data_IF_229077487793
#
_entry.id   IF_229077487793
#
_cell.length_a   1.000
_cell.length_b   1.000
_cell.length_c   1.000
_cell.angle_alpha   90.00
_cell.angle_beta   90.00
_cell.angle_gamma   90.00
#
_symmetry.space_group_name_H-M   'P 1'
#
loop_
_entity.id
_entity.type
_entity.pdbx_description
1 polymer ?
#
# COMPACT_ATOMS: atom_id res chain seq x y z
N UNK A 1 -3.63 -5.21 -10.28
CA UNK A 1 -3.01 -3.97 -9.88
C UNK A 1 -2.80 -2.83 -11.17
N UNK A 2 -3.15 -1.56 -10.95
CA UNK A 2 -4.09 -0.47 -11.57
C UNK A 2 -3.23 0.69 -11.19
N UNK A 3 -3.29 1.15 -12.15
CA UNK A 3 -2.29 2.90 -11.99
C UNK A 3 -0.90 3.15 -11.34
N UNK A 4 -0.17 1.95 -11.54
CA UNK A 4 1.48 2.54 -11.02
C UNK A 4 1.81 3.18 -11.77
N UNK A 5 2.84 3.78 -11.48
CA UNK A 5 3.64 5.54 -12.00
C UNK A 5 3.94 4.96 -13.10
N UNK A 6 4.63 3.81 -13.21
CA UNK A 6 5.32 3.03 -15.03
C UNK A 6 4.57 3.32 -15.61
N UNK A 7 2.95 3.28 -15.39
CA UNK A 7 1.80 2.82 -16.04
C UNK A 7 0.36 3.51 -15.27
N UNK A 8 0.80 4.90 -15.62
CA UNK A 8 -0.42 5.57 -15.52
C UNK A 8 -1.87 5.69 -15.81
N UNK A 9 -3.01 5.76 -15.80
CA UNK A 9 -4.15 5.11 -15.97
C UNK A 9 -4.77 6.55 -16.06
N UNK A 10 -5.61 7.06 -17.34
CA UNK A 10 -6.38 8.20 -17.37
C UNK A 10 -7.65 7.47 -16.32
N UNK A 11 -8.32 9.05 -15.40
CA UNK A 11 -9.65 8.54 -14.62
C UNK A 11 -10.65 8.02 -15.07
N UNK A 12 -11.08 7.79 -16.09
CA UNK A 12 -12.17 7.38 -16.86
C UNK A 12 -11.79 5.93 -17.11
N UNK A 13 -10.45 5.60 -17.72
CA UNK A 13 -9.77 4.15 -17.68
C UNK A 13 -10.11 3.63 -16.34
N UNK A 14 -9.35 4.00 -15.73
CA UNK A 14 -8.94 3.80 -14.42
C UNK A 14 -10.64 3.34 -13.56
N UNK A 15 -11.31 3.67 -13.93
CA UNK A 15 -13.09 3.60 -12.89
C UNK A 15 -13.19 2.16 -13.71
N UNK A 16 -13.40 3.08 -15.18
CA UNK A 16 -13.68 1.59 -16.05
C UNK A 16 -13.16 0.48 -15.64
N UNK A 17 -11.91 0.03 -15.42
CA UNK A 17 -11.40 -1.24 -15.10
C UNK A 17 -11.39 -1.44 -13.19
N UNK A 18 -12.13 -0.82 -12.71
CA UNK A 18 -12.19 -1.10 -11.66
C UNK A 18 -13.50 -2.02 -11.60
N UNK A 19 -14.51 -1.35 -12.02
CA UNK A 19 -15.73 -1.89 -12.74
C UNK A 19 -16.02 -3.20 -13.26
N UNK A 20 -15.20 -3.04 -14.40
CA UNK A 20 -15.24 -4.32 -14.81
C UNK A 20 -14.28 -5.24 -14.00
N UNK A 21 -13.44 -5.27 -13.43
CA UNK A 21 -12.58 -6.44 -12.33
C UNK A 21 -14.16 -6.64 -11.05
N UNK A 22 -14.61 -5.72 -10.71
CA UNK A 22 -15.91 -6.18 -9.39
C UNK A 22 -17.06 -6.82 -10.49
N UNK A 23 -17.16 -6.89 -11.85
CA UNK A 23 -18.64 -7.56 -12.06
C UNK A 23 -17.72 -8.88 -12.57
N UNK A 24 -16.60 -9.44 -12.89
CA UNK A 24 -16.05 -11.02 -12.81
C UNK A 24 -15.25 -11.39 -11.91
N UNK A 25 -15.63 -10.64 -10.78
CA UNK A 25 -15.40 -11.29 -9.03
C UNK A 25 -13.60 -10.89 -8.88
N UNK A 26 -12.89 -10.25 -9.33
CA UNK A 26 -11.59 -10.31 -9.42
C UNK A 26 -11.43 -8.76 -8.57
N UNK A 27 -10.18 -8.92 -7.25
CA UNK A 27 -10.14 -7.66 -6.45
C UNK A 27 -8.74 -6.72 -6.91
N UNK A 28 -9.00 -5.53 -6.88
CA UNK A 28 -8.42 -4.28 -7.50
C UNK A 28 -7.25 -3.91 -6.71
N UNK A 29 -6.01 -3.65 -7.14
CA UNK A 29 -5.12 -2.79 -6.15
C UNK A 29 -4.99 -1.73 -6.78
N UNK A 30 -4.98 -0.30 -6.66
CA UNK A 30 -4.44 0.24 -7.19
C UNK A 30 -3.44 1.76 -6.67
N UNK A 31 -2.74 1.97 -7.50
CA UNK A 31 -2.03 3.06 -6.79
C UNK A 31 -2.02 4.28 -7.09
N UNK A 32 -1.67 4.81 -6.08
CA UNK A 32 -1.75 6.54 -5.88
C UNK A 32 -0.48 6.95 -5.28
N UNK A 33 -0.11 8.19 -6.25
CA UNK A 33 1.26 8.63 -5.72
C UNK A 33 1.25 9.88 -4.94
N UNK A 34 0.11 10.05 -4.31
CA UNK A 34 -0.36 11.67 -3.67
C UNK A 34 -1.20 11.43 -2.79
N UNK A 35 -1.32 11.83 -1.60
CA UNK A 35 -2.39 11.90 -0.58
C UNK A 35 -3.71 12.03 -1.62
N UNK A 36 -3.81 13.16 -2.33
CA UNK A 36 -4.84 13.72 -3.05
C UNK A 36 -5.43 12.91 -4.01
N UNK A 37 -4.89 11.85 -4.88
CA UNK A 37 -5.13 10.98 -5.83
C UNK A 37 -5.40 9.71 -4.91
N UNK A 38 -4.79 9.10 -4.03
CA UNK A 38 -5.77 8.36 -3.09
C UNK A 38 -7.12 8.67 -2.57
N UNK A 39 -7.29 9.69 -2.37
CA UNK A 39 -8.03 10.29 -1.60
C UNK A 39 -9.57 9.99 -3.01
N UNK A 40 -9.04 10.85 -4.73
CA UNK A 40 -9.76 10.62 -5.25
C UNK A 40 -10.24 9.29 -5.91
N UNK A 41 -9.10 8.36 -5.82
CA UNK A 41 -9.32 6.70 -6.24
C UNK A 41 -10.65 6.05 -5.42
N UNK A 42 -9.89 6.51 -3.91
CA UNK A 42 -11.36 6.23 -2.68
C UNK A 42 -12.62 6.50 -3.48
N UNK A 43 -13.18 7.43 -4.26
CA UNK A 43 -14.23 7.51 -4.66
C UNK A 43 -14.69 6.19 -5.88
N UNK A 44 -13.93 6.16 -6.28
CA UNK A 44 -14.14 4.38 -7.30
C UNK A 44 -14.29 2.84 -6.35
N UNK A 45 -14.35 3.30 -5.10
CA UNK A 45 -14.06 2.07 -4.42
C UNK A 45 -13.27 0.54 -4.72
N UNK A 46 -12.12 0.76 -5.18
CA UNK A 46 -11.23 0.10 -4.91
C UNK A 46 -11.15 -1.36 -3.93
N UNK A 47 -10.86 -2.06 -3.94
CA UNK A 47 -10.48 -3.04 -2.75
C UNK A 47 -9.66 -2.47 -1.88
N UNK A 48 -8.32 -2.18 -2.77
CA UNK A 48 -7.11 -2.01 -1.92
C UNK A 48 -6.36 -0.74 -2.93
N UNK A 49 -5.92 0.53 -2.05
CA UNK A 49 -5.16 1.25 -2.77
C UNK A 49 -3.90 1.33 -2.35
N UNK A 50 -3.02 1.21 -2.53
CA UNK A 50 -1.14 1.11 -2.67
C UNK A 50 -0.94 2.77 -2.19
N UNK A 51 -0.82 3.41 -1.53
CA UNK A 51 -0.43 5.00 -1.15
C UNK A 51 1.05 4.41 -1.63
N UNK A 52 1.61 5.47 -2.00
CA UNK A 52 3.34 5.28 -2.47
C UNK A 52 3.75 6.47 -3.03
N UNK A 53 4.25 7.25 -2.87
CA UNK A 53 5.14 8.19 -2.72
C UNK A 53 5.79 8.07 -3.76
N UNK A 54 5.88 8.20 -4.94
CA UNK A 54 6.91 8.15 -6.25
C UNK A 54 8.25 8.25 -5.84
N UNK A 55 8.36 10.09 -5.14
CA UNK A 55 9.73 10.09 -4.67
C UNK A 55 10.62 9.24 -4.11
N UNK A 56 10.27 8.56 -3.24
CA UNK A 56 10.36 7.46 -2.54
C UNK A 56 10.77 5.73 -3.02
N UNK A 57 9.82 5.66 -4.00
CA UNK A 57 10.38 4.21 -5.07
C UNK A 57 11.66 4.22 -5.17
N UNK A 58 12.35 3.02 -5.06
CA UNK A 58 14.00 2.80 -5.42
C UNK A 58 14.89 3.31 -4.38
N UNK A 59 14.39 4.29 -3.40
CA UNK A 59 15.32 5.23 -3.06
C UNK A 59 15.91 4.26 -1.40
N UNK A 60 15.44 3.11 -0.65
CA UNK A 60 15.42 2.42 0.08
C UNK A 60 14.88 3.21 1.68
N UNK A 61 14.32 4.53 1.31
CA UNK A 61 13.66 5.73 2.01
C UNK A 61 12.01 5.18 2.33
N UNK A 62 11.55 4.76 3.56
CA UNK A 62 10.04 4.37 3.62
C UNK A 62 9.42 5.48 4.05
N UNK A 63 8.09 5.69 3.88
CA UNK A 63 7.48 6.75 4.42
C UNK A 63 7.22 6.98 6.08
N UNK A 64 7.16 7.79 6.39
CA UNK A 64 6.93 8.40 7.85
C UNK A 64 5.42 7.79 8.18
N UNK A 65 5.95 7.74 9.16
CA UNK A 65 4.42 7.27 10.18
C UNK A 65 3.37 7.91 10.01
N UNK A 66 3.91 9.44 9.95
CA UNK A 66 2.32 10.85 9.39
C UNK A 66 2.27 10.91 7.90
N UNK A 67 2.73 10.45 7.43
CA UNK A 67 2.55 10.06 5.95
C UNK A 67 1.26 8.93 5.61
N UNK A 68 1.57 7.71 6.42
CA UNK A 68 0.87 6.60 6.41
C UNK A 68 -0.35 6.47 7.19
N UNK A 69 -0.12 7.69 8.32
CA UNK A 69 -1.55 8.20 9.05
C UNK A 69 -2.74 9.11 8.29
N UNK A 70 -1.79 9.89 6.86
CA UNK A 70 -2.20 10.83 6.41
C UNK A 70 -3.33 10.09 5.03
N UNK A 71 -2.47 8.74 4.57
CA UNK A 71 -2.73 8.11 3.91
C UNK A 71 -4.38 7.07 4.11
N UNK A 72 -4.33 7.10 5.43
CA UNK A 72 -5.13 6.33 5.91
C UNK A 72 -6.09 6.64 6.28
N UNK A 73 -6.25 8.33 6.51
CA UNK A 73 -7.59 9.14 6.91
C UNK A 73 -7.53 9.33 5.19
N UNK A 74 -7.40 9.83 4.88
CA UNK A 74 -6.96 10.12 3.18
C UNK A 74 -8.33 9.66 2.76
N UNK A 75 -7.94 7.98 2.65
CA UNK A 75 -9.01 6.70 1.68
C UNK A 75 -10.11 6.58 2.84
N UNK A 76 -9.88 6.02 4.00
CA UNK A 76 -11.07 5.89 5.15
C UNK A 76 -12.16 6.93 5.33
N UNK A 77 -12.00 7.91 5.28
CA UNK A 77 -12.90 9.33 5.20
C UNK A 77 -13.79 9.45 4.06
N UNK A 78 -13.29 8.50 2.72
CA UNK A 78 -14.06 8.66 1.49
C UNK A 78 -15.09 7.24 1.68
N UNK A 79 -14.11 5.88 1.95
CA UNK A 79 -14.91 4.86 1.98
C UNK A 79 -13.61 3.65 3.04
N UNK A 80 -14.55 3.42 4.40
CA UNK A 80 -13.86 2.96 5.54
C UNK A 80 -13.27 1.30 5.09
N UNK A 81 -14.27 0.89 4.14
CA UNK A 81 -13.93 -0.47 3.38
C UNK A 81 -12.52 -0.86 3.05
N UNK A 82 -12.21 0.65 1.80
CA UNK A 82 -10.95 0.20 1.19
C UNK A 82 -9.70 0.03 2.09
N UNK A 83 -9.17 -1.36 2.11
CA UNK A 83 -7.34 -1.44 2.31
C UNK A 83 -6.91 -0.56 2.19
N UNK A 84 -5.89 -0.18 3.26
CA UNK A 84 -4.67 0.87 2.79
C UNK A 84 -3.26 0.34 3.03
N UNK A 85 -2.64 0.22 2.05
CA UNK A 85 -1.01 -0.53 1.87
C UNK A 85 0.13 0.26 1.55
N UNK A 86 0.38 1.05 2.57
CA UNK A 86 1.69 1.98 2.10
C UNK A 86 2.45 1.74 1.72
N UNK A 87 3.80 1.84 1.02
CA UNK A 87 4.62 1.39 0.49
C UNK A 87 5.25 2.46 0.11
N UNK A 88 6.04 2.04 -0.91
CA UNK A 88 7.67 2.50 -0.96
C UNK A 88 8.94 2.74 -0.12
N UNK A 89 10.20 2.37 -0.58
CA UNK A 89 11.20 2.43 0.45
C UNK A 89 11.41 1.31 0.99
N UNK A 90 10.29 0.66 1.47
CA UNK A 90 10.49 -0.56 2.45
C UNK A 90 11.43 -1.82 2.46
N UNK A 91 12.42 -1.52 3.18
CA UNK A 91 13.65 -2.86 3.01
C UNK A 91 13.84 -3.91 3.76
N UNK A 92 13.12 -3.96 4.89
CA UNK A 92 13.38 -4.73 6.35
C UNK A 92 11.88 -5.25 6.94
N UNK A 93 12.18 -6.00 8.12
CA UNK A 93 11.04 -6.38 8.96
C UNK A 93 10.52 -4.90 9.69
N UNK A 94 11.89 -4.29 10.23
CA UNK A 94 11.74 -2.99 11.02
C UNK A 94 10.56 -1.77 10.80
N UNK A 95 10.73 -1.74 8.95
CA UNK A 95 9.55 -1.10 7.87
C UNK A 95 8.53 -1.39 8.11
N UNK A 96 8.80 -2.34 7.83
CA UNK A 96 7.09 -3.88 7.90
C UNK A 96 6.28 -2.97 9.15
N UNK A 97 7.23 -3.47 10.69
CA UNK A 97 6.49 -3.31 11.54
C UNK A 97 6.01 -2.04 11.41
N UNK A 98 6.91 -0.97 11.50
CA UNK A 98 6.35 1.00 11.49
C UNK A 98 5.08 0.58 10.87
N UNK A 99 4.80 0.37 9.33
CA UNK A 99 3.55 0.59 9.03
C UNK A 99 2.21 -0.07 9.32
N UNK A 100 2.80 -1.55 9.71
CA UNK A 100 1.62 -2.09 10.43
C UNK A 100 1.14 -1.17 11.59
N UNK A 101 1.82 -1.07 12.67
CA UNK A 101 1.78 0.06 14.11
C UNK A 101 1.32 1.45 13.63
N UNK A 102 1.65 1.98 12.28
CA UNK A 102 0.94 3.20 12.31
C UNK A 102 -0.33 3.11 11.23
N UNK A 103 -0.91 1.53 11.52
CA UNK A 103 -2.64 1.50 11.11
C UNK A 103 -2.68 1.06 10.03
N UNK A 104 -1.65 0.59 9.03
CA UNK A 104 -2.18 0.17 7.56
C UNK A 104 -2.60 -1.35 7.55
N UNK A 105 -3.39 -1.26 6.97
CA UNK A 105 -4.04 -2.77 6.38
C UNK A 105 -3.04 -3.87 6.24
N UNK A 106 -1.53 -3.14 5.42
CA UNK A 106 -1.05 -4.35 4.71
C UNK A 106 0.25 -3.16 4.32
N UNK A 107 1.14 -3.77 3.66
CA UNK A 107 2.25 -3.49 3.32
C UNK A 107 2.86 -4.14 2.17
N UNK A 108 4.16 -4.07 1.77
CA UNK A 108 4.62 -4.73 1.07
C UNK A 108 6.13 -4.26 0.12
N UNK A 109 6.61 -4.77 0.08
CA UNK A 109 8.20 -4.87 -0.53
C UNK A 109 8.78 -5.23 -1.86
N UNK A 110 9.22 -5.03 -3.17
CA UNK A 110 10.04 -5.69 -4.33
C UNK A 110 10.95 -5.80 -3.53
N UNK A 111 12.14 -4.66 -3.88
CA UNK A 111 13.69 -4.64 -4.06
C UNK A 111 14.29 -5.07 -2.55
N UNK A 112 13.31 -4.70 -1.80
CA UNK A 112 14.10 -4.76 0.33
C UNK A 112 14.02 -6.53 -0.28
N UNK A 113 13.16 -7.06 -0.81
CA UNK A 113 12.90 -8.23 -0.74
C UNK A 113 14.26 -9.34 -1.61
N UNK A 114 14.09 -8.76 -2.96
CA UNK A 114 14.59 -9.23 -4.23
C UNK A 114 16.39 -9.20 -3.87
N UNK A 115 16.95 -8.20 -3.43
CA UNK A 115 18.12 -7.86 -2.71
C UNK A 115 18.44 -8.10 -1.92
N UNK A 116 18.10 -8.57 -0.85
CA UNK A 116 18.23 -9.35 0.39
C UNK A 116 19.18 -10.61 -0.03
N UNK A 117 20.49 -10.95 0.86
CA UNK A 117 21.58 -11.96 0.71
C UNK A 117 20.31 -12.95 0.55
N UNK A 118 19.53 -13.65 1.33
CA UNK A 118 18.64 -14.43 1.67
C UNK A 118 17.09 -13.84 1.40
N UNK A 119 16.31 -14.25 0.10
CA UNK A 119 15.15 -13.33 0.24
C UNK A 119 13.77 -13.99 0.73
N UNK A 120 14.15 -15.58 0.59
CA UNK A 120 13.30 -16.18 1.56
C UNK A 120 13.26 -16.10 3.40
N UNK A 121 14.83 -16.10 3.88
CA UNK A 121 14.62 -15.24 5.16
C UNK A 121 14.26 -13.91 5.62
N UNK A 122 14.39 -13.16 4.50
CA UNK A 122 13.71 -11.67 5.14
C UNK A 122 12.00 -11.62 4.77
N UNK A 123 11.68 -12.28 3.74
CA UNK A 123 9.77 -12.61 3.52
C UNK A 123 9.72 -13.39 5.22
N UNK A 124 10.13 -14.28 5.75
CA UNK A 124 9.97 -14.53 6.81
C UNK A 124 10.13 -13.36 7.77
N UNK A 125 11.25 -12.95 8.07
CA UNK A 125 11.35 -11.64 9.27
C UNK A 125 10.52 -10.45 8.89
N UNK A 126 10.16 -9.96 7.12
CA UNK A 126 8.68 -9.20 7.60
C UNK A 126 7.29 -9.86 7.65
N UNK A 127 7.10 -11.20 7.79
CA UNK A 127 5.50 -11.60 8.17
C UNK A 127 6.24 -11.74 9.72
N UNK A 128 6.86 -12.50 10.31
CA UNK A 128 7.00 -11.73 11.59
C UNK A 128 7.28 -10.45 11.99
N UNK A 129 7.68 -9.70 11.82
CA UNK A 129 7.33 -8.31 12.25
C UNK A 129 5.26 -8.11 11.61
N UNK A 130 4.97 -8.33 10.89
CA UNK A 130 3.40 -8.06 10.41
C UNK A 130 2.93 -8.69 11.52
N UNK A 131 3.01 -9.91 12.23
CA UNK A 131 2.74 -10.87 12.97
C UNK A 131 2.46 -9.95 14.55
N UNK A 132 3.77 -9.67 14.97
CA UNK A 132 4.13 -8.92 16.16
C UNK A 132 3.48 -7.33 16.40
N UNK A 133 3.81 -6.84 15.37
CA UNK A 133 3.10 -5.33 14.58
C UNK A 133 1.10 -5.36 15.20
N UNK A 134 0.94 -6.60 14.66
CA UNK A 134 -0.52 -6.79 14.14
C UNK A 134 -1.08 -7.17 15.97
N UNK A 135 -0.45 -8.52 16.34
CA UNK A 135 -0.98 -8.36 18.22
C UNK A 135 -0.65 -7.31 19.02
N UNK A 136 0.49 -6.89 18.73
CA UNK A 136 0.49 -5.32 19.95
C UNK A 136 -0.56 -4.18 19.67
N UNK A 137 -0.97 -4.09 18.21
CA UNK A 137 -2.03 -3.11 17.84
C UNK A 137 -3.29 -3.31 18.41
N UNK A 138 -3.81 -4.43 18.74
CA UNK A 138 -4.61 -5.61 18.73
C UNK A 138 -4.76 -6.23 20.68
N UNK A 139 -4.00 -5.75 21.27
CA UNK A 139 -3.71 -6.15 22.89
C UNK A 139 -4.45 -4.62 23.95
#
# INVERSE_FOLDING_TARGET
>A
MLNHAEKPMTVSDLHRAIQRADEVGLLTIVCADSLQEAAAIAHFSPNIIVAEPTELIGTGQAADEEYVRAAIDAVKSVNPAIQVLPAAGIKDGRDVYRMIRAGADATGSTSGILNAPDPAAMVDEMLAAVRRAWDERHA
#
